data_IF_236345909145
#
_entry.id   IF_236345909145
#
_cell.length_a   1.000
_cell.length_b   1.000
_cell.length_c   1.000
_cell.angle_alpha   90.00
_cell.angle_beta   90.00
_cell.angle_gamma   90.00
#
_symmetry.space_group_name_H-M   'P 1'
#
loop_
_entity.id
_entity.type
_entity.pdbx_description
1 polymer ?
#
# COMPACT_ATOMS: atom_id res chain seq x y z
N UNK A 1 7.26 41.65 -15.64
CA UNK A 1 5.90 40.68 -15.52
C UNK A 1 5.37 39.81 -15.75
N UNK A 2 5.31 39.38 -16.90
CA UNK A 2 5.43 37.99 -17.51
C UNK A 2 5.91 36.50 -16.66
N UNK A 3 7.38 37.07 -16.32
CA UNK A 3 8.24 36.07 -16.02
C UNK A 3 7.85 35.77 -13.94
N UNK A 4 7.57 37.06 -13.82
CA UNK A 4 7.24 36.84 -12.15
C UNK A 4 5.58 36.41 -12.18
N UNK A 5 4.34 36.52 -12.77
CA UNK A 5 3.18 35.86 -12.79
C UNK A 5 3.57 34.46 -13.20
N UNK A 6 4.13 34.36 -14.31
CA UNK A 6 4.83 32.66 -14.38
C UNK A 6 5.77 32.05 -13.32
N UNK A 7 6.18 32.74 -12.62
CA UNK A 7 6.53 32.14 -11.02
C UNK A 7 6.09 31.80 -10.31
N UNK A 8 5.17 32.55 -10.01
CA UNK A 8 3.98 32.69 -9.12
C UNK A 8 2.87 31.89 -8.91
N UNK A 9 2.78 31.08 -10.47
CA UNK A 9 1.15 30.45 -10.86
C UNK A 9 2.06 28.95 -10.23
N UNK A 10 3.11 28.52 -10.97
CA UNK A 10 4.52 27.36 -10.63
C UNK A 10 4.62 27.47 -8.92
N UNK A 11 4.61 28.15 -8.28
CA UNK A 11 4.58 28.08 -6.82
C UNK A 11 3.44 27.89 -6.21
N UNK A 12 2.08 28.58 -6.68
CA UNK A 12 0.76 28.24 -6.21
C UNK A 12 0.64 26.72 -6.26
N UNK A 13 0.87 26.10 -8.09
CA UNK A 13 0.75 25.10 -8.15
C UNK A 13 1.47 23.89 -7.88
N UNK A 14 2.61 24.35 -7.15
CA UNK A 14 3.21 23.21 -5.95
C UNK A 14 2.95 23.20 -4.89
N UNK A 15 2.07 24.35 -4.60
CA UNK A 15 1.89 24.30 -2.99
C UNK A 15 0.76 23.33 -3.31
N UNK A 16 -0.25 24.04 -4.17
CA UNK A 16 -1.40 22.55 -3.40
C UNK A 16 -1.16 21.49 -4.30
N UNK A 17 -0.42 21.08 -5.00
CA UNK A 17 0.26 19.36 -4.86
C UNK A 17 0.91 18.84 -3.90
N UNK A 18 1.67 19.78 -3.00
CA UNK A 18 1.82 19.75 -1.74
C UNK A 18 1.13 19.19 -0.91
N UNK A 19 -0.13 20.21 -0.59
CA UNK A 19 -1.35 19.96 0.36
C UNK A 19 -2.21 19.06 -0.11
N UNK A 20 -2.24 18.60 -1.18
CA UNK A 20 -2.92 17.47 -1.39
C UNK A 20 -2.47 16.02 -1.03
N UNK A 21 -0.85 16.09 -1.86
CA UNK A 21 -0.41 14.88 -1.12
C UNK A 21 -0.17 14.78 0.39
N UNK A 22 -0.25 15.82 1.20
CA UNK A 22 0.10 15.80 2.25
C UNK A 22 -1.32 14.82 3.32
N UNK A 23 -2.30 15.71 3.07
CA UNK A 23 -3.36 15.05 3.49
C UNK A 23 -3.43 13.95 2.80
N UNK A 24 -3.27 13.40 1.73
CA UNK A 24 -3.21 11.86 1.28
C UNK A 24 -2.61 11.09 2.56
N UNK A 25 -1.08 11.39 2.84
CA UNK A 25 -0.50 10.95 3.85
C UNK A 25 -1.40 11.19 5.05
N UNK A 26 -1.56 11.97 5.86
CA UNK A 26 -2.37 12.06 6.90
C UNK A 26 -3.43 11.21 7.06
N UNK A 27 -4.41 11.04 5.96
CA UNK A 27 -5.48 9.89 5.78
C UNK A 27 -4.89 8.49 6.16
N UNK A 28 -4.22 8.03 5.14
CA UNK A 28 -3.21 6.49 4.99
C UNK A 28 -2.68 6.55 6.35
N UNK A 29 -1.88 7.58 6.92
CA UNK A 29 -1.44 7.34 8.23
C UNK A 29 -2.17 7.07 9.79
N UNK A 30 -3.87 8.07 9.62
CA UNK A 30 -5.08 7.52 10.64
C UNK A 30 -4.91 6.07 10.49
N UNK A 31 -4.93 5.12 9.08
CA UNK A 31 -5.30 3.60 8.86
C UNK A 31 -4.33 3.28 9.52
N UNK A 32 -2.97 4.00 9.56
CA UNK A 32 -1.95 2.95 10.15
C UNK A 32 -2.18 2.69 11.62
N UNK A 33 -2.32 4.41 12.32
CA UNK A 33 -2.29 4.03 13.66
C UNK A 33 -3.34 3.11 14.21
N UNK A 34 -4.60 3.26 13.51
CA UNK A 34 -5.81 2.53 13.90
C UNK A 34 -5.80 1.33 13.75
N UNK A 35 -5.14 0.89 12.72
CA UNK A 35 -4.68 -0.69 12.11
C UNK A 35 -3.86 -1.25 13.21
N UNK A 36 -2.52 -0.71 13.67
CA UNK A 36 -1.06 -1.25 13.79
C UNK A 36 -1.07 -0.58 15.42
N UNK A 37 -1.48 -0.20 16.34
CA UNK A 37 -1.65 0.99 17.58
C UNK A 37 -0.18 0.76 18.02
N UNK A 38 0.47 -0.21 18.17
CA UNK A 38 1.79 -0.95 18.92
C UNK A 38 2.75 -1.24 17.42
N UNK A 39 2.66 -1.17 16.06
CA UNK A 39 3.44 -1.65 15.41
C UNK A 39 3.66 -0.05 14.38
N UNK A 40 3.03 1.16 14.91
CA UNK A 40 3.28 2.39 13.72
C UNK A 40 4.35 2.58 13.10
N UNK A 41 5.28 2.07 14.11
CA UNK A 41 6.91 2.79 13.76
C UNK A 41 7.58 2.02 12.87
N UNK A 42 7.51 0.16 12.92
CA UNK A 42 7.35 -0.34 11.92
C UNK A 42 6.87 -0.21 10.06
N UNK A 43 5.55 -0.05 10.27
CA UNK A 43 4.98 0.55 9.22
C UNK A 43 5.14 1.29 8.50
N UNK A 44 6.10 2.34 9.17
CA UNK A 44 6.43 3.55 9.26
C UNK A 44 7.90 4.00 8.43
N UNK A 45 8.61 2.59 9.14
CA UNK A 45 10.14 2.40 8.76
C UNK A 45 10.20 1.32 7.24
N UNK A 46 9.00 0.32 7.24
CA UNK A 46 8.95 0.15 6.01
C UNK A 46 8.36 0.80 4.81
N UNK A 47 7.64 1.66 4.83
CA UNK A 47 7.03 2.72 4.09
C UNK A 47 8.28 3.51 3.49
N UNK A 48 8.82 4.07 4.40
CA UNK A 48 10.02 4.99 4.26
C UNK A 48 11.17 4.63 3.14
N UNK A 49 11.47 2.93 3.17
CA UNK A 49 12.16 1.87 2.16
C UNK A 49 11.60 1.67 1.20
N UNK A 50 10.19 1.88 0.98
CA UNK A 50 9.35 0.76 -0.52
C UNK A 50 9.85 1.64 -1.84
N UNK A 51 9.74 3.22 -1.61
CA UNK A 51 10.42 3.30 -3.16
C UNK A 51 11.76 2.61 -3.52
N UNK A 52 12.55 2.73 -2.80
CA UNK A 52 13.92 1.81 -3.26
C UNK A 52 13.30 -0.24 -3.21
N UNK A 53 13.00 -0.29 -2.30
CA UNK A 53 13.07 -1.67 -2.09
C UNK A 53 11.96 -2.33 -3.18
N UNK A 54 10.55 -1.59 -3.47
CA UNK A 54 9.53 -2.29 -4.09
C UNK A 54 9.01 -1.13 -4.95
N UNK A 55 9.69 -0.03 -5.34
CA UNK A 55 8.67 0.89 -6.56
C UNK A 55 7.60 1.71 -6.52
N UNK A 56 7.11 1.41 -4.67
CA UNK A 56 6.09 2.48 -4.11
C UNK A 56 5.94 3.55 -3.52
N UNK A 57 5.66 4.74 -3.64
CA UNK A 57 6.07 6.04 -2.81
C UNK A 57 5.38 5.60 -1.36
N UNK A 58 5.89 6.04 -0.39
CA UNK A 58 5.49 6.00 1.28
C UNK A 58 3.77 6.22 1.22
N UNK A 59 3.00 6.84 0.59
CA UNK A 59 1.74 6.79 0.81
C UNK A 59 1.17 5.59 0.42
N UNK A 60 1.51 5.32 -0.63
CA UNK A 60 1.14 3.71 -1.13
C UNK A 60 1.73 2.72 -0.39
N UNK A 61 2.40 2.27 0.07
CA UNK A 61 3.40 1.26 1.23
C UNK A 61 2.10 1.28 2.19
N UNK A 62 2.07 2.53 2.86
CA UNK A 62 1.01 2.72 4.09
C UNK A 62 -0.38 2.14 3.55
N UNK A 63 -0.86 3.16 3.00
CA UNK A 63 -2.37 2.40 2.17
C UNK A 63 -2.35 0.71 2.05
N UNK A 64 -1.25 0.38 1.43
CA UNK A 64 -1.68 -0.97 1.19
C UNK A 64 -1.68 -1.45 2.39
N UNK A 65 -0.29 -1.50 3.01
CA UNK A 65 0.22 -2.28 4.67
C UNK A 65 -1.00 -1.89 5.46
N UNK A 66 -1.88 -0.91 5.53
CA UNK A 66 -3.00 -0.33 6.04
C UNK A 66 -4.09 -1.35 5.97
N UNK A 67 -3.87 -1.35 4.83
CA UNK A 67 -5.87 -2.08 4.04
C UNK A 67 -5.94 -3.78 4.18
N UNK A 68 -4.31 -4.27 4.11
CA UNK A 68 -4.11 -5.64 4.17
C UNK A 68 -4.03 -6.23 5.59
N UNK A 69 -3.68 -5.13 6.45
CA UNK A 69 -3.22 -5.31 7.92
C UNK A 69 -5.40 -5.48 8.28
N UNK A 70 -6.14 -4.39 8.15
CA UNK A 70 -7.61 -4.55 8.64
C UNK A 70 -7.85 -5.74 8.00
N UNK A 71 -7.92 -5.81 6.60
CA UNK A 71 -8.50 -7.15 6.20
C UNK A 71 -8.26 -8.31 6.92
N UNK A 72 -7.09 -8.78 7.41
CA UNK A 72 -6.21 -9.66 8.11
C UNK A 72 -6.94 -9.74 9.44
N UNK A 73 -6.70 -8.93 9.97
CA UNK A 73 -7.46 -8.42 11.41
C UNK A 73 -8.64 -8.40 11.17
N UNK A 74 -9.82 -8.69 10.53
CA UNK A 74 -11.31 -8.62 10.24
C UNK A 74 -11.25 -10.77 10.58
N UNK A 75 -10.08 -10.96 9.93
CA UNK A 75 -10.53 -12.39 9.77
C UNK A 75 -9.73 -13.40 10.83
N UNK A 76 -9.36 -12.29 11.99
CA UNK A 76 -8.76 -12.74 13.56
C UNK A 76 -7.48 -12.58 13.94
N UNK A 77 -6.54 -12.14 12.92
CA UNK A 77 -5.22 -12.49 12.99
C UNK A 77 -4.56 -11.66 14.12
N UNK A 78 -3.79 -11.74 14.52
CA UNK A 78 -3.19 -10.79 15.83
C UNK A 78 -2.39 -9.56 14.61
N UNK A 79 -2.01 -8.48 15.45
CA UNK A 79 -1.80 -6.85 14.90
C UNK A 79 -0.39 -7.45 14.48
N UNK A 80 0.66 -8.63 14.97
CA UNK A 80 1.56 -8.88 14.52
C UNK A 80 1.58 -9.64 13.22
N UNK A 81 0.40 -10.66 13.04
CA UNK A 81 0.44 -11.12 11.73
C UNK A 81 0.26 -10.49 10.51
N UNK A 82 -1.07 -9.82 11.21
CA UNK A 82 -1.50 -8.72 10.11
C UNK A 82 -0.45 -8.02 9.70
N UNK A 83 0.70 -7.42 10.45
CA UNK A 83 1.62 -6.59 10.00
C UNK A 83 2.68 -7.69 8.66
N UNK A 84 2.72 -8.96 9.17
CA UNK A 84 3.47 -9.55 8.67
C UNK A 84 2.73 -9.80 7.26
N UNK A 85 1.84 -10.13 7.11
CA UNK A 85 1.02 -10.22 5.98
C UNK A 85 0.87 -9.29 4.95
N UNK A 86 0.48 -7.92 5.57
CA UNK A 86 -0.23 -6.80 4.76
C UNK A 86 1.49 -6.37 4.23
N UNK A 87 2.40 -6.44 5.04
CA UNK A 87 4.00 -5.68 4.69
C UNK A 87 4.69 -7.03 3.30
N UNK A 88 4.04 -7.95 3.57
CA UNK A 88 4.43 -8.87 2.36
C UNK A 88 3.85 -8.13 1.20
N UNK A 89 2.54 -8.50 1.01
CA UNK A 89 1.34 -8.42 0.07
C UNK A 89 2.05 -6.85 -0.78
N UNK A 90 2.22 -5.72 0.46
CA UNK A 90 2.19 -4.70 -0.18
C UNK A 90 3.40 -4.65 -1.12
N UNK A 91 4.71 -5.44 -0.51
CA UNK A 91 5.96 -5.69 -1.15
C UNK A 91 5.96 -6.38 -2.39
N UNK A 92 4.97 -7.67 -2.58
CA UNK A 92 4.70 -8.21 -3.63
C UNK A 92 4.09 -7.70 -4.31
N UNK A 93 3.15 -6.42 -4.33
CA UNK A 93 2.30 -5.57 -5.16
C UNK A 93 3.27 -5.04 -6.04
N UNK A 94 4.25 -4.50 -5.32
CA UNK A 94 5.28 -3.97 -6.17
C UNK A 94 6.18 -4.50 -6.65
N UNK A 95 6.41 -5.60 -6.68
CA UNK A 95 7.67 -6.73 -7.15
C UNK A 95 6.17 -7.25 -8.79
N UNK A 96 5.26 -7.19 -8.40
CA UNK A 96 4.17 -7.89 -9.40
C UNK A 96 4.10 -6.69 -10.45
N UNK A 97 3.83 -5.77 -10.06
CA UNK A 97 3.55 -4.31 -10.84
C UNK A 97 4.87 -4.12 -11.74
N UNK A 98 6.26 -4.84 -11.45
CA UNK A 98 7.62 -4.21 -11.70
C UNK A 98 7.63 -5.83 -12.72
N UNK A 99 7.69 -6.90 -12.31
CA UNK A 99 7.15 -8.07 -13.40
C UNK A 99 6.60 -8.69 -14.24
N UNK A 100 5.12 -7.93 -14.32
CA UNK A 100 4.34 -7.89 -15.29
C UNK A 100 4.13 -6.72 -16.21
N UNK A 101 5.12 -5.14 -15.80
CA UNK A 101 4.63 -4.37 -15.66
C UNK A 101 3.28 -3.47 -16.24
N UNK A 102 2.86 -3.40 -14.59
CA UNK A 102 1.40 -2.82 -14.49
C UNK A 102 1.75 -1.67 -13.64
N UNK A 103 0.77 -0.93 -13.25
CA UNK A 103 0.75 0.08 -12.43
C UNK A 103 0.70 -0.30 -10.65
N UNK A 104 1.29 0.13 -10.24
CA UNK A 104 1.34 0.02 -9.03
C UNK A 104 0.04 -0.55 -8.20
N UNK A 105 -1.08 0.65 -8.46
CA UNK A 105 -2.87 -0.17 -7.95
C UNK A 105 -3.47 -0.96 -8.74
N UNK A 106 -3.14 -1.22 -9.93
CA UNK A 106 -3.64 -2.57 -10.54
C UNK A 106 -3.30 -3.48 -9.80
N UNK A 107 -1.67 -3.90 -9.69
CA UNK A 107 -0.92 -4.66 -9.09
C UNK A 107 -1.87 -4.97 -7.75
N UNK A 108 -1.68 -4.25 -6.88
CA UNK A 108 -2.52 -3.86 -5.45
C UNK A 108 -3.98 -4.59 -5.55
N UNK A 109 -4.73 -3.69 -6.29
CA UNK A 109 -6.53 -4.96 -6.81
C UNK A 109 -5.64 -5.95 -6.75
N UNK A 110 -4.95 -6.74 -8.11
CA UNK A 110 -4.93 -8.09 -7.72
C UNK A 110 -4.73 -8.54 -6.86
N UNK A 111 -3.53 -8.18 -6.33
CA UNK A 111 -2.86 -8.83 -4.67
C UNK A 111 -3.92 -8.67 -3.70
N UNK A 112 -4.75 -7.46 -3.51
CA UNK A 112 -6.21 -7.70 -2.44
C UNK A 112 -7.44 -8.67 -2.59
N UNK A 113 -7.39 -9.35 -3.85
CA UNK A 113 -8.44 -10.42 -4.42
C UNK A 113 -8.02 -11.56 -3.13
N UNK A 114 -6.84 -11.66 -2.93
CA UNK A 114 -6.53 -12.75 -1.80
C UNK A 114 -7.59 -13.22 -0.38
N UNK A 115 -7.44 -11.50 0.02
CA UNK A 115 -8.50 -11.31 1.26
C UNK A 115 -10.06 -11.60 1.08
N UNK A 116 -10.25 -11.27 -0.30
CA UNK A 116 -11.87 -11.25 -1.55
C UNK A 116 -12.34 -12.52 -1.30
N UNK A 117 -11.49 -13.51 -2.31
CA UNK A 117 -11.78 -14.68 -2.50
C UNK A 117 -12.33 -14.45 -3.95
N UNK A 118 -11.82 -13.34 -4.51
CA UNK A 118 -12.09 -13.21 -6.19
C UNK A 118 -10.89 -13.41 -6.81
N UNK A 119 -11.15 -14.92 -7.46
CA UNK A 119 -9.55 -15.39 -7.77
C UNK A 119 -9.33 -14.85 -9.37
N UNK A 120 -10.25 -14.02 -10.32
CA UNK A 120 -10.47 -13.90 -11.15
C UNK A 120 -9.21 -12.69 -11.77
N UNK A 121 -9.33 -11.68 -10.59
CA UNK A 121 -8.21 -10.89 -11.31
C UNK A 121 -6.70 -11.30 -10.88
N UNK A 122 -5.96 -12.63 -10.64
CA UNK A 122 -5.26 -13.35 -10.25
C UNK A 122 -4.70 -13.92 -11.17
N UNK A 123 -5.71 -14.65 -12.43
CA UNK A 123 -5.56 -15.18 -13.81
C UNK A 123 -4.83 -14.80 -14.29
N UNK A 124 -4.79 -13.24 -14.58
CA UNK A 124 -3.66 -12.49 -15.41
C UNK A 124 -2.16 -12.55 -14.75
N UNK A 125 -2.40 -12.75 -13.37
CA UNK A 125 -0.85 -13.17 -13.26
C UNK A 125 -0.48 -14.79 -13.29
N UNK A 126 -1.57 -15.64 -14.18
CA UNK A 126 -1.35 -16.98 -14.12
C UNK A 126 -1.78 -17.67 -13.08
N UNK A 127 -1.96 -17.16 -11.36
CA UNK A 127 -2.18 -17.84 -10.17
C UNK A 127 -3.80 -18.66 -10.77
N UNK A 128 -4.30 -20.10 -10.80
CA UNK A 128 -5.19 -20.13 -10.66
C UNK A 128 -5.33 -20.76 -9.51
N UNK A 129 -6.21 -20.08 -8.29
CA UNK A 129 -7.00 -20.88 -7.40
C UNK A 129 -8.09 -21.17 -7.43
N UNK A 130 -8.43 -22.15 -7.65
CA UNK A 130 -9.53 -23.11 -7.43
C UNK A 130 -9.19 -23.88 -5.80
N UNK A 131 -10.80 -24.60 -5.75
CA UNK A 131 -10.99 -25.41 -4.82
C UNK A 131 -10.09 -26.08 -4.72
N UNK A 132 -9.94 -27.29 -5.55
CA UNK A 132 -9.27 -28.16 -6.39
C UNK A 132 -7.28 -27.88 -6.15
N UNK A 133 -6.97 -26.53 -6.48
CA UNK A 133 -5.56 -26.67 -6.38
C UNK A 133 -4.91 -25.92 -4.68
N UNK A 134 -6.35 -25.53 -4.36
CA UNK A 134 -5.84 -24.84 -2.82
C UNK A 134 -5.87 -26.01 -1.83
N UNK A 135 -7.07 -27.14 -2.01
CA UNK A 135 -7.02 -28.43 -1.44
C UNK A 135 -5.45 -28.95 -1.30
N UNK A 136 -4.99 -29.19 -2.85
CA UNK A 136 -3.98 -30.19 -3.06
C UNK A 136 -2.63 -29.44 -2.59
N UNK A 137 -2.60 -27.95 -2.01
CA UNK A 137 -1.58 -27.46 -1.64
C UNK A 137 -1.05 -26.96 -0.39
N UNK A 138 -2.75 -27.03 0.52
CA UNK A 138 -2.50 -27.87 1.60
C UNK A 138 -2.47 -28.95 2.21
N UNK A 139 -2.79 -30.02 1.50
CA UNK A 139 -2.19 -31.13 1.89
C UNK A 139 -0.45 -31.13 1.82
N UNK A 140 -0.21 -30.51 0.61
CA UNK A 140 1.09 -30.97 0.57
C UNK A 140 2.07 -29.89 1.07
N UNK A 141 1.70 -28.86 1.73
CA UNK A 141 2.43 -27.72 2.58
C UNK A 141 1.92 -27.42 3.96
N UNK A 142 1.65 -28.88 4.48
CA UNK A 142 1.39 -29.05 6.58
C UNK A 142 0.48 -28.49 6.79
N UNK A 143 -0.56 -27.95 6.10
CA UNK A 143 -2.00 -27.46 6.87
C UNK A 143 -2.83 -28.64 7.34
N UNK A 144 -2.94 -30.05 7.11
CA UNK A 144 -3.05 -31.59 6.98
C UNK A 144 -4.82 -31.15 6.85
N UNK A 145 -5.25 -30.54 6.45
CA UNK A 145 -6.73 -30.67 5.96
C UNK A 145 -7.50 -30.22 4.89
N UNK A 146 -8.10 -29.83 4.34
CA UNK A 146 -9.07 -29.52 3.07
C UNK A 146 -9.57 -28.31 3.30
N UNK A 147 -9.82 -27.58 2.35
CA UNK A 147 -10.61 -25.75 3.23
C UNK A 147 -11.83 -26.08 3.27
N UNK A 148 -12.40 -27.43 3.09
CA UNK A 148 -13.74 -27.65 3.94
C UNK A 148 -14.44 -27.64 5.21
N UNK A 149 -12.39 -28.29 5.45
CA UNK A 149 -12.60 -28.31 7.63
C UNK A 149 -11.82 -26.96 7.52
N UNK A 150 -11.58 -26.51 6.85
CA UNK A 150 -10.44 -25.20 7.54
C UNK A 150 -11.64 -23.56 8.01
N UNK A 151 -11.70 -23.11 9.56
CA UNK A 151 -12.05 -22.64 9.56
C UNK A 151 -11.96 -20.88 8.77
N UNK A 152 -12.12 -19.55 8.10
CA UNK A 152 -11.85 -18.31 7.81
C UNK A 152 -10.74 -18.37 7.59
N UNK A 153 -10.36 -17.88 8.69
CA UNK A 153 -8.76 -17.47 9.36
C UNK A 153 -7.60 -18.14 8.51
N UNK A 154 -7.69 -19.64 8.50
CA UNK A 154 -7.06 -20.95 8.05
C UNK A 154 -7.44 -21.01 6.51
N UNK A 155 -8.13 -20.76 5.97
CA UNK A 155 -8.17 -20.46 4.57
C UNK A 155 -7.95 -19.20 3.66
N UNK A 156 -8.06 -18.20 5.06
CA UNK A 156 -7.03 -17.02 4.48
C UNK A 156 -5.80 -16.87 4.41
N UNK A 157 -5.28 -17.76 5.58
CA UNK A 157 -3.61 -18.12 5.45
C UNK A 157 -3.20 -19.13 4.44
N UNK A 158 -4.05 -20.24 4.38
CA UNK A 158 -3.57 -20.99 2.90
C UNK A 158 -3.68 -19.95 1.22
N UNK A 159 -5.03 -19.33 1.96
CA UNK A 159 -4.42 -18.38 0.14
C UNK A 159 -3.54 -17.62 0.32
N UNK A 160 -3.25 -16.76 1.27
CA UNK A 160 -1.94 -16.14 0.89
C UNK A 160 -0.62 -16.40 0.98
N UNK A 161 -0.69 -18.10 1.74
CA UNK A 161 0.92 -18.93 1.28
C UNK A 161 0.63 -19.23 -0.01
N UNK A 162 -0.30 -19.66 -0.48
CA UNK A 162 -0.63 -19.94 -2.14
C UNK A 162 -0.18 -19.00 -3.19
N UNK A 163 -0.69 -18.02 -2.77
CA UNK A 163 -0.12 -16.64 -4.17
C UNK A 163 0.89 -16.17 -3.73
N UNK A 164 1.56 -16.33 -2.39
CA UNK A 164 3.20 -15.99 -2.49
C UNK A 164 3.91 -17.45 -3.20
N UNK A 165 3.26 -18.23 -3.25
CA UNK A 165 3.82 -19.75 -3.62
C UNK A 165 4.19 -19.79 -5.24
N UNK A 166 2.74 -19.03 -6.09
CA UNK A 166 2.33 -19.10 -7.35
C UNK A 166 3.24 -17.69 -7.69
N UNK A 167 3.25 -16.59 -7.43
CA UNK A 167 3.74 -15.56 -7.67
C UNK A 167 5.42 -14.98 -7.09
N UNK A 168 6.21 -16.41 -6.59
CA UNK A 168 7.80 -16.62 -6.25
C UNK A 168 8.46 -16.39 -7.18
N UNK A 169 8.38 -16.19 -9.24
CA UNK A 169 9.03 -15.70 -9.88
C UNK A 169 9.10 -13.92 -9.90
N UNK A 170 8.39 -13.51 -9.24
CA UNK A 170 7.44 -12.24 -9.12
C UNK A 170 8.83 -11.55 -8.36
N UNK A 171 8.54 -12.77 -7.02
CA UNK A 171 8.74 -11.78 -5.87
C UNK A 171 10.67 -11.49 -6.13
N UNK A 172 10.35 -9.98 -5.68
CA UNK A 172 12.71 -9.59 -5.78
C UNK A 172 12.52 -8.80 -6.83
N UNK A 173 11.82 -8.82 -7.62
CA UNK A 173 11.97 -8.38 -9.25
C UNK A 173 11.95 -6.86 -9.39
N UNK A 174 11.62 -6.20 -8.60
CA UNK A 174 11.91 -4.53 -8.38
C UNK A 174 13.14 -4.40 -8.30
N UNK A 175 13.59 -4.84 -6.92
CA UNK A 175 15.03 -5.07 -6.58
C UNK A 175 15.90 -5.36 -7.36
N UNK A 176 15.85 -6.70 -7.88
CA UNK A 176 16.46 -6.98 -9.21
C UNK A 176 16.92 -6.14 -9.65
N UNK A 177 16.11 -5.07 -10.74
CA UNK A 177 16.27 -4.44 -11.97
C UNK A 177 15.58 -2.45 -11.87
N UNK A 178 16.35 -3.05 -10.33
CA UNK A 178 16.49 -1.26 -9.53
C UNK A 178 17.33 -0.55 -10.28
N UNK A 179 18.15 -0.78 -10.61
CA UNK A 179 19.52 -0.20 -11.47
C UNK A 179 18.75 0.46 -12.97
N UNK A 180 17.97 -0.35 -13.63
CA UNK A 180 17.73 0.35 -14.73
C UNK A 180 17.58 1.97 -14.42
N UNK A 181 17.70 2.72 -15.88
CA UNK A 181 16.94 4.16 -16.46
C UNK A 181 16.08 4.38 -15.71
N UNK A 182 14.77 3.34 -16.31
CA UNK A 182 13.36 3.52 -15.93
C UNK A 182 12.99 3.43 -14.50
N UNK A 183 13.54 2.49 -13.70
CA UNK A 183 13.67 2.29 -12.23
C UNK A 183 14.02 3.55 -11.54
N UNK A 184 15.11 3.85 -12.06
CA UNK A 184 15.66 5.01 -11.26
C UNK A 184 14.92 6.33 -11.31
N UNK A 185 14.30 6.53 -12.91
CA UNK A 185 13.22 7.76 -13.01
C UNK A 185 12.54 7.38 -12.18
N UNK A 186 11.67 6.21 -11.70
CA UNK A 186 10.54 5.96 -10.79
C UNK A 186 10.66 5.87 -9.22
N UNK A 187 12.22 5.65 -9.01
CA UNK A 187 12.44 6.06 -7.63
C UNK A 187 12.43 7.69 -7.42
N UNK A 188 13.37 8.04 -8.23
CA UNK A 188 13.20 9.73 -7.82
C UNK A 188 12.04 10.58 -8.06
N UNK A 189 11.14 9.85 -8.67
CA UNK A 189 9.33 10.38 -8.75
C UNK A 189 9.04 10.15 -7.46
N UNK A 190 9.14 8.85 -7.08
CA UNK A 190 8.33 8.50 -5.79
C UNK A 190 8.91 9.29 -4.69
N UNK A 191 9.98 9.52 -4.50
CA UNK A 191 10.76 10.06 -3.40
C UNK A 191 10.73 11.87 -3.57
N UNK A 192 10.53 12.45 -4.84
CA UNK A 192 9.72 13.47 -4.81
C UNK A 192 8.63 13.86 -4.34
N UNK A 193 7.47 12.66 -4.80
CA UNK A 193 6.12 12.76 -4.02
C UNK A 193 6.33 12.63 -2.54
N UNK A 194 7.12 11.90 -1.58
CA UNK A 194 7.39 11.52 -0.54
C UNK A 194 7.45 13.20 0.12
N UNK A 195 8.62 13.65 -0.08
CA UNK A 195 9.41 15.04 -0.01
C UNK A 195 8.26 16.10 -0.39
N UNK A 196 7.57 16.56 -1.40
CA UNK A 196 6.69 17.39 -1.50
C UNK A 196 5.23 16.75 -0.21
N UNK A 197 5.14 15.84 -0.20
CA UNK A 197 3.94 15.11 0.85
C UNK A 197 4.14 15.51 2.52
N UNK A 198 5.68 15.51 2.71
CA UNK A 198 6.36 15.92 3.96
C UNK A 198 6.41 17.37 4.06
N UNK A 199 6.21 18.30 2.99
CA UNK A 199 6.28 19.51 2.33
C UNK A 199 4.83 19.75 3.50
N UNK A 200 3.91 19.12 2.52
CA UNK A 200 2.41 19.51 2.74
C UNK A 200 2.05 19.42 4.08
N UNK A 201 2.35 18.11 4.67
CA UNK A 201 2.31 18.27 6.19
C UNK A 201 2.28 19.18 7.14
N UNK A 202 3.73 19.63 6.79
CA UNK A 202 4.01 21.13 7.41
C UNK A 202 3.12 22.41 6.71
N UNK A 203 2.62 22.66 5.79
CA UNK A 203 1.74 23.46 5.65
C UNK A 203 0.11 23.21 6.46
N UNK A 204 0.10 21.70 6.12
CA UNK A 204 -1.80 21.62 6.51
C UNK A 204 -1.40 22.01 8.42
N UNK A 205 0.19 21.36 9.35
CA UNK A 205 -0.32 21.66 10.36
C UNK A 205 -0.15 23.21 10.92
N UNK A 206 0.51 24.09 9.96
CA UNK A 206 0.73 25.57 10.06
C UNK A 206 -0.61 26.28 9.78
N UNK A 207 -1.57 26.05 8.61
CA UNK A 207 -2.55 26.81 8.37
C UNK A 207 -3.69 25.78 9.17
N UNK A 208 -4.08 24.31 9.63
CA UNK A 208 -5.50 24.24 10.30
C UNK A 208 -5.89 24.58 11.37
N UNK A 209 -5.20 25.37 12.22
CA UNK A 209 -5.77 25.98 13.91
C UNK A 209 -6.47 27.74 13.07
N UNK A 210 -5.53 27.95 11.78
CA UNK A 210 -6.48 29.27 11.09
C UNK A 210 -8.02 28.61 10.88
N UNK A 211 -7.95 27.50 9.99
CA UNK A 211 -8.88 27.04 9.49
C UNK A 211 -10.29 26.76 10.20
N UNK A 212 -9.90 25.69 11.11
CA UNK A 212 -10.32 25.86 12.38
C UNK A 212 -11.34 26.87 13.44
N UNK A 213 -10.47 27.97 13.02
CA UNK A 213 -10.96 29.36 13.99
C UNK A 213 -12.10 29.56 13.10
N UNK A 214 -11.86 29.80 11.82
CA UNK A 214 -12.57 30.27 10.33
C UNK A 214 -14.08 29.71 10.68
N UNK A 215 -13.66 27.78 10.77
CA UNK A 215 -15.04 27.16 10.22
C UNK A 215 -15.97 27.29 12.04
N UNK A 216 -15.24 27.83 12.84
CA UNK A 216 -15.94 28.04 14.26
C UNK A 216 -16.66 29.46 14.34
N UNK A 217 -16.52 30.21 13.73
CA UNK A 217 -17.10 31.34 13.22
C UNK A 217 -17.99 31.27 12.59
N UNK A 218 -18.17 30.82 11.10
CA UNK A 218 -18.72 30.86 10.28
C UNK A 218 -19.93 29.75 10.81
N UNK A 219 -19.81 28.30 11.46
CA UNK A 219 -21.06 27.71 12.85
C UNK A 219 -21.45 28.51 13.38
N UNK A 220 -21.28 29.80 14.09
CA UNK A 220 -21.73 30.55 14.72
C UNK A 220 -22.94 31.97 14.25
N UNK A 221 -22.40 31.77 12.79
CA UNK A 221 -23.20 32.86 12.04
C UNK A 221 -24.41 32.04 11.44
N UNK A 222 -24.17 30.82 10.97
CA UNK A 222 -25.57 29.92 10.48
C UNK A 222 -26.49 29.40 11.40
#
# INVERSE_FOLDING_TARGET
MLAAAFGTKKLIDFSKQCLELGSDLAEVQNVVDVTFPNMTAQVDKFAKSAAQSFGLSETMAKQYTGTFGAMAKAFGFTEKQAYDMGSTLTGLAGDVASFYNLSQDEAYTKIKSVFTGETESLKDLGVVMTQTALDSYALANGFGKTTAQMSEAEKEALRYSFVQNQLSAATGDFARTSDSWANQVRIMKLQMQSFMATVGQGLINLFTPAIKMINVVIGKLA
#
